data_IF_269386252369
#
_entry.id   IF_269386252369
#
_cell.length_a   1.000
_cell.length_b   1.000
_cell.length_c   1.000
_cell.angle_alpha   90.00
_cell.angle_beta   90.00
_cell.angle_gamma   90.00
#
_symmetry.space_group_name_H-M   'P 1'
#
loop_
_entity.id
_entity.type
_entity.pdbx_description
1 polymer ?
#
# COMPACT_ATOMS: atom_id res chain seq x y z
N UNK A 1 19.14 13.41 -13.66
CA UNK A 1 19.45 12.46 -13.37
C UNK A 1 20.96 11.82 -13.91
N UNK A 2 21.45 11.87 -12.82
CA UNK A 2 23.17 11.48 -12.90
C UNK A 2 23.56 9.79 -12.80
N UNK A 3 24.36 9.49 -13.45
CA UNK A 3 24.84 8.24 -12.69
C UNK A 3 25.42 8.02 -11.25
N UNK A 4 25.42 6.91 -10.77
CA UNK A 4 26.28 6.69 -9.50
C UNK A 4 27.73 6.56 -9.59
N UNK A 5 27.96 7.17 -8.33
CA UNK A 5 29.50 7.06 -7.76
C UNK A 5 30.04 5.41 -7.92
N UNK A 6 31.27 5.38 -8.20
CA UNK A 6 31.68 3.80 -8.03
C UNK A 6 31.12 3.60 -6.48
N UNK A 7 31.46 4.91 -5.46
CA UNK A 7 31.38 4.55 -4.51
C UNK A 7 29.76 4.18 -3.94
N UNK A 8 28.90 5.19 -4.02
CA UNK A 8 27.61 4.73 -4.04
C UNK A 8 27.19 3.85 -4.47
N UNK A 9 27.62 3.31 -5.93
CA UNK A 9 27.29 1.88 -6.19
C UNK A 9 27.80 0.56 -5.88
N UNK A 10 28.82 0.72 -5.12
CA UNK A 10 29.61 -0.36 -3.88
C UNK A 10 28.82 -0.66 -3.10
N UNK A 11 28.26 0.85 -2.75
CA UNK A 11 27.13 0.56 -1.14
C UNK A 11 26.07 0.22 -1.67
N UNK A 12 24.90 0.80 -2.52
CA UNK A 12 23.92 -0.17 -3.15
C UNK A 12 24.20 -1.12 -2.98
N UNK A 13 24.89 -1.57 -3.93
CA UNK A 13 25.12 -3.25 -4.40
C UNK A 13 25.21 -3.95 -3.48
N UNK A 14 25.90 -3.82 -1.94
CA UNK A 14 26.78 -4.78 -1.07
C UNK A 14 25.32 -4.85 -0.44
N UNK A 15 24.22 -3.86 -0.14
CA UNK A 15 22.86 -3.89 0.09
C UNK A 15 22.16 -4.63 -0.11
N UNK A 16 21.94 -4.46 -1.73
CA UNK A 16 21.13 -5.76 -3.02
C UNK A 16 21.36 -7.16 -2.52
N UNK A 17 22.94 -6.97 -2.79
CA UNK A 17 23.52 -8.52 -2.30
C UNK A 17 23.25 -9.47 -1.30
N UNK A 18 22.69 -8.51 -0.26
CA UNK A 18 21.95 -9.20 1.19
C UNK A 18 21.13 -9.98 0.70
N UNK A 19 20.38 -10.18 -0.37
CA UNK A 19 18.89 -10.32 -0.44
C UNK A 19 19.10 -11.12 -1.65
N UNK A 20 19.95 -10.50 -2.65
CA UNK A 20 20.00 -11.88 -4.01
C UNK A 20 20.99 -12.34 -4.50
N UNK A 21 22.30 -11.92 -3.50
CA UNK A 21 23.61 -12.53 -3.42
C UNK A 21 24.38 -12.49 -4.92
N UNK A 22 24.74 -13.33 -5.57
CA UNK A 22 25.54 -12.96 -6.50
C UNK A 22 24.64 -12.79 -7.94
N UNK A 23 23.32 -12.73 -7.61
CA UNK A 23 22.61 -12.76 -9.09
C UNK A 23 21.98 -11.35 -9.56
N UNK A 24 22.75 -10.35 -9.01
CA UNK A 24 22.88 -9.21 -9.35
C UNK A 24 22.95 -8.94 -11.34
N UNK A 25 23.61 -9.69 -11.50
CA UNK A 25 24.13 -9.52 -13.47
C UNK A 25 22.44 -9.56 -13.80
N UNK A 26 21.45 -10.64 -13.22
CA UNK A 26 20.51 -10.62 -13.77
C UNK A 26 19.28 -9.55 -13.37
N UNK A 27 19.39 -8.37 -12.83
CA UNK A 27 18.98 -6.93 -13.03
C UNK A 27 19.58 -6.43 -13.62
N UNK A 28 20.80 -6.60 -14.31
CA UNK A 28 21.30 -5.55 -15.15
C UNK A 28 20.89 -5.76 -16.64
N UNK A 29 20.77 -7.09 -16.67
CA UNK A 29 21.56 -7.93 -18.02
C UNK A 29 19.77 -8.91 -17.75
N UNK A 30 18.73 -8.26 -18.59
CA UNK A 30 17.74 -8.68 -18.48
C UNK A 30 17.21 -9.09 -20.04
N UNK A 31 16.40 -10.16 -21.01
CA UNK A 31 16.23 -10.44 -22.26
C UNK A 31 15.55 -9.63 -22.85
N UNK A 32 14.85 -8.32 -22.30
CA UNK A 32 14.16 -7.12 -22.95
C UNK A 32 15.47 -5.83 -23.27
N UNK A 33 16.14 -6.11 -22.37
CA UNK A 33 17.40 -5.12 -22.56
C UNK A 33 18.39 -4.81 -21.47
N UNK A 34 19.18 -3.78 -21.64
CA UNK A 34 20.07 -3.32 -20.35
C UNK A 34 19.64 -2.97 -19.75
N UNK A 35 19.66 -2.59 -18.39
CA UNK A 35 19.13 -1.72 -17.34
C UNK A 35 20.00 -1.10 -16.53
N UNK A 36 20.04 -0.01 -16.15
CA UNK A 36 21.41 0.93 -15.09
C UNK A 36 19.92 1.73 -14.11
N UNK A 37 21.19 1.80 -13.14
CA UNK A 37 20.69 2.77 -11.82
C UNK A 37 21.04 4.26 -12.26
N UNK A 38 20.08 5.06 -11.53
CA UNK A 38 20.29 6.43 -12.00
C UNK A 38 20.07 7.02 -10.45
N UNK A 39 20.84 7.73 -10.21
CA UNK A 39 20.47 8.97 -8.92
C UNK A 39 19.47 10.10 -9.09
N UNK A 40 19.02 10.05 -8.24
CA UNK A 40 17.85 11.85 -8.38
C UNK A 40 17.43 12.39 -7.08
N UNK A 41 17.58 13.52 -6.85
CA UNK A 41 17.38 14.09 -5.49
C UNK A 41 17.63 12.49 -4.13
N UNK A 42 18.91 12.34 -4.18
CA UNK A 42 19.19 11.20 -3.61
C UNK A 42 18.83 9.78 -3.58
N UNK A 43 17.39 9.72 -4.29
CA UNK A 43 16.78 8.59 -4.62
C UNK A 43 17.27 7.98 -5.86
N UNK A 44 17.56 6.51 -5.64
CA UNK A 44 17.96 5.57 -6.72
C UNK A 44 16.65 4.81 -7.61
N UNK A 45 17.03 5.44 -8.65
CA UNK A 45 15.64 4.94 -9.62
C UNK A 45 16.76 3.55 -10.48
N UNK A 46 16.15 2.34 -11.04
CA UNK A 46 16.24 1.14 -11.61
C UNK A 46 15.09 1.54 -12.88
N UNK A 47 16.41 1.47 -14.01
CA UNK A 47 15.37 1.90 -15.19
C UNK A 47 16.29 1.31 -16.70
N UNK A 48 15.59 1.36 -18.01
CA UNK A 48 16.12 0.72 -19.00
C UNK A 48 16.79 1.95 -19.65
N UNK A 49 17.80 1.43 -20.26
CA UNK A 49 18.86 2.44 -21.06
C UNK A 49 18.23 3.26 -21.95
N UNK A 50 17.03 2.21 -22.82
CA UNK A 50 16.16 2.85 -23.53
C UNK A 50 15.44 3.79 -23.14
N UNK A 51 14.82 3.89 -22.09
CA UNK A 51 13.59 4.82 -21.54
C UNK A 51 14.81 6.13 -21.04
N UNK A 52 16.20 5.82 -20.85
CA UNK A 52 16.98 6.88 -20.38
C UNK A 52 17.28 7.60 -21.24
N UNK A 53 17.82 7.43 -22.54
CA UNK A 53 18.21 7.94 -23.89
C UNK A 53 17.03 8.65 -24.29
N UNK A 54 15.68 8.39 -24.23
CA UNK A 54 14.41 9.07 -24.28
C UNK A 54 14.49 10.33 -23.40
N UNK A 55 14.82 10.29 -22.37
CA UNK A 55 14.70 10.80 -21.11
C UNK A 55 15.72 12.07 -20.58
N UNK A 56 16.99 11.58 -21.65
CA UNK A 56 17.91 12.96 -22.29
C UNK A 56 17.06 14.33 -22.21
N UNK A 57 16.13 14.00 -23.38
CA UNK A 57 15.50 15.30 -23.92
C UNK A 57 14.49 16.12 -22.94
N UNK A 58 14.34 16.00 -21.44
CA UNK A 58 13.83 16.50 -20.14
C UNK A 58 14.96 16.75 -19.55
N UNK A 59 14.49 18.33 -18.69
CA UNK A 59 15.74 18.58 -18.19
C UNK A 59 15.31 17.92 -16.58
N UNK A 60 16.32 18.14 -15.76
CA UNK A 60 16.87 17.02 -14.58
C UNK A 60 15.86 17.71 -13.80
N UNK A 61 15.17 18.89 -13.71
CA UNK A 61 14.63 19.76 -12.66
C UNK A 61 13.17 19.46 -13.31
N UNK A 62 12.50 19.26 -14.30
CA UNK A 62 11.39 18.91 -14.95
C UNK A 62 10.85 17.63 -14.62
N UNK A 63 12.06 16.37 -14.38
CA UNK A 63 11.44 14.84 -14.51
C UNK A 63 11.53 14.81 -12.50
N UNK A 64 10.59 14.32 -12.29
CA UNK A 64 10.05 14.32 -10.92
C UNK A 64 10.65 12.81 -11.06
N UNK A 65 10.65 11.83 -11.62
CA UNK A 65 10.81 10.47 -11.62
C UNK A 65 11.02 9.95 -12.90
N UNK A 66 12.01 8.53 -12.54
CA UNK A 66 11.92 7.48 -13.94
C UNK A 66 12.33 6.13 -13.56
N UNK A 67 11.50 5.30 -13.85
CA UNK A 67 11.79 4.28 -13.94
C UNK A 67 10.85 3.36 -12.34
N UNK A 68 11.71 2.44 -11.60
CA UNK A 68 11.01 1.91 -10.57
C UNK A 68 12.43 2.95 -9.25
N UNK A 69 11.95 3.69 -8.30
CA UNK A 69 12.82 3.77 -7.19
C UNK A 69 12.76 2.44 -6.48
N UNK A 70 14.24 1.89 -6.11
CA UNK A 70 14.88 1.15 -5.77
C UNK A 70 15.69 1.35 -4.16
N UNK A 71 15.91 2.61 -3.53
CA UNK A 71 15.83 3.06 -2.26
C UNK A 71 16.37 4.71 -2.48
N UNK A 72 16.56 5.16 -1.25
CA UNK A 72 17.95 6.37 -1.08
C UNK A 72 18.46 6.39 -0.31
N UNK A 73 19.73 7.30 -0.48
CA UNK A 73 20.89 7.08 0.35
C UNK A 73 19.86 8.33 1.59
N UNK A 74 21.06 8.07 2.53
CA UNK A 74 20.44 8.68 4.02
C UNK A 74 22.06 9.74 4.30
N UNK A 75 21.68 10.60 4.72
CA UNK A 75 22.77 11.62 5.03
C UNK A 75 24.01 11.00 5.41
N UNK A 76 23.75 9.45 6.50
CA UNK A 76 25.02 9.03 6.94
C UNK A 76 25.83 8.21 5.85
N UNK A 77 25.61 8.53 4.79
CA UNK A 77 25.62 7.61 3.23
C UNK A 77 25.71 5.84 3.38
N UNK A 78 24.26 5.37 3.75
CA UNK A 78 23.67 4.11 4.07
C UNK A 78 22.29 4.25 3.02
N UNK A 79 22.50 3.07 2.16
CA UNK A 79 21.60 2.57 1.18
C UNK A 79 20.30 2.24 1.74
N UNK A 80 19.40 2.93 2.13
CA UNK A 80 18.17 1.98 2.47
C UNK A 80 17.24 2.27 1.43
N UNK A 81 16.75 0.96 1.19
CA UNK A 81 16.21 -0.06 -0.17
C UNK A 81 14.86 0.47 0.85
N UNK A 82 14.12 0.53 -0.80
CA UNK A 82 12.33 1.14 -0.70
C UNK A 82 12.07 -0.78 -1.26
N UNK A 83 10.98 -0.69 -0.46
CA UNK A 83 9.75 -1.68 -0.81
C UNK A 83 9.42 -1.90 -2.44
N UNK A 84 9.25 -0.78 -3.22
CA UNK A 84 9.06 -0.61 -4.62
C UNK A 84 10.59 -1.64 -5.30
N UNK A 85 11.17 -1.81 -4.74
CA UNK A 85 12.48 -2.89 -5.29
C UNK A 85 11.87 -4.58 -5.03
N UNK A 86 11.26 -4.59 -4.40
CA UNK A 86 10.51 -6.38 -3.91
C UNK A 86 10.27 -7.05 -5.18
N UNK A 87 9.44 -6.67 -6.30
CA UNK A 87 8.94 -7.21 -7.21
C UNK A 87 10.54 -7.39 -8.18
N UNK A 88 11.50 -6.83 -8.46
CA UNK A 88 12.57 -7.37 -9.03
C UNK A 88 13.31 -8.09 -8.32
N UNK A 89 13.56 -7.99 -7.04
CA UNK A 89 14.66 -8.68 -5.82
C UNK A 89 13.45 -10.37 -5.60
N UNK A 90 12.49 -10.34 -5.22
CA UNK A 90 11.79 -11.69 -5.36
C UNK A 90 12.06 -12.97 -6.13
N UNK A 91 12.22 -12.46 -7.20
CA UNK A 91 12.04 -13.62 -8.11
C UNK A 91 13.81 -14.21 -8.26
N UNK A 92 15.18 -13.26 -7.45
CA UNK A 92 16.36 -13.45 -7.52
C UNK A 92 16.69 -14.10 -5.98
N UNK A 93 15.86 -13.44 -4.82
CA UNK A 93 16.40 -13.90 -4.06
C UNK A 93 16.76 -15.54 -3.52
N UNK A 94 17.15 -15.38 -2.79
CA UNK A 94 18.07 -17.02 -2.44
C UNK A 94 17.63 -17.63 -1.18
N UNK A 95 17.31 -16.52 0.13
CA UNK A 95 16.60 -17.13 1.03
C UNK A 95 15.20 -16.25 1.45
N UNK A 96 14.09 -17.20 1.56
CA UNK A 96 12.94 -16.70 1.37
C UNK A 96 12.44 -17.07 2.93
N UNK A 97 11.40 -16.57 2.86
CA UNK A 97 10.76 -16.82 4.46
C UNK A 97 8.76 -16.85 4.07
N UNK A 98 8.16 -17.87 4.18
CA UNK A 98 7.00 -17.96 3.93
C UNK A 98 6.06 -17.78 5.71
N UNK A 99 5.38 -17.13 5.73
CA UNK A 99 4.68 -16.72 7.09
C UNK A 99 2.90 -17.32 6.79
N UNK A 100 2.62 -17.27 7.92
CA UNK A 100 1.52 -18.02 8.05
C UNK A 100 0.02 -16.95 8.25
N UNK A 101 -1.04 -16.92 7.25
CA UNK A 101 -1.96 -16.08 7.60
C UNK A 101 -2.39 -15.41 8.83
N UNK A 102 -1.98 -15.84 9.68
CA UNK A 102 -2.21 -15.31 11.29
C UNK A 102 -1.04 -14.11 11.77
N UNK A 103 -0.10 -14.46 10.86
CA UNK A 103 1.40 -13.50 11.05
C UNK A 103 0.95 -12.82 9.88
N UNK A 104 0.49 -13.18 8.99
CA UNK A 104 0.73 -12.12 7.99
C UNK A 104 0.12 -10.52 7.82
N UNK A 105 -0.87 -10.29 8.17
CA UNK A 105 -1.92 -9.10 8.55
C UNK A 105 -0.80 -8.25 9.71
N UNK A 106 0.27 -9.08 10.57
CA UNK A 106 0.81 -8.62 11.45
C UNK A 106 2.17 -8.03 10.75
N UNK A 107 2.70 -8.47 9.89
CA UNK A 107 3.57 -8.51 9.17
C UNK A 107 3.42 -7.32 8.20
N UNK A 108 2.42 -7.66 7.89
CA UNK A 108 2.08 -6.06 6.50
C UNK A 108 1.69 -4.88 7.16
N UNK A 109 1.20 -4.64 8.84
CA UNK A 109 1.40 -3.32 9.86
C UNK A 109 2.55 -3.03 10.16
N UNK A 110 3.81 -4.03 9.74
CA UNK A 110 5.40 -3.43 10.18
C UNK A 110 5.83 -3.90 11.63
N UNK A 111 5.11 -5.08 11.62
CA UNK A 111 5.65 -5.69 13.04
C UNK A 111 6.59 -6.74 12.49
N UNK A 112 6.95 -7.34 13.23
CA UNK A 112 8.03 -8.69 13.53
C UNK A 112 7.43 -10.03 13.11
N UNK A 113 8.03 -11.41 12.33
CA UNK A 113 7.24 -12.08 11.88
C UNK A 113 7.81 -12.85 13.37
N UNK A 114 6.86 -13.36 14.34
CA UNK A 114 7.09 -14.36 15.46
C UNK A 114 7.22 -15.94 15.05
N UNK A 115 8.00 -16.49 15.63
CA UNK A 115 8.05 -17.60 15.66
C UNK A 115 6.71 -18.78 15.58
N UNK A 116 5.86 -18.34 16.18
CA UNK A 116 4.78 -18.89 15.62
C UNK A 116 3.95 -18.96 14.28
N UNK A 117 4.26 -17.65 13.60
CA UNK A 117 3.98 -17.14 12.46
C UNK A 117 4.54 -17.96 11.24
N UNK A 118 5.90 -17.73 11.75
CA UNK A 118 6.73 -18.75 10.71
C UNK A 118 6.44 -20.31 10.10
N UNK A 119 6.25 -19.88 8.97
CA UNK A 119 5.35 -21.60 8.14
C UNK A 119 6.60 -22.03 7.39
N UNK A 120 7.70 -21.79 6.93
CA UNK A 120 8.86 -22.06 6.31
C UNK A 120 9.77 -21.51 5.91
N UNK A 121 10.78 -21.40 6.11
CA UNK A 121 12.40 -20.73 5.80
C UNK A 121 13.32 -21.76 4.54
N UNK A 122 13.83 -21.33 3.68
CA UNK A 122 14.65 -21.63 3.07
C UNK A 122 15.87 -22.10 4.01
N UNK A 123 16.56 -23.12 4.05
CA UNK A 123 17.66 -24.01 4.05
C UNK A 123 19.06 -23.17 4.20
N UNK A 124 19.61 -23.37 5.22
CA UNK A 124 21.08 -23.07 5.40
C UNK A 124 20.90 -21.23 5.59
N UNK A 125 19.83 -20.82 5.69
CA UNK A 125 19.42 -19.24 6.38
C UNK A 125 20.44 -19.08 7.81
N UNK A 126 21.64 -18.36 7.50
CA UNK A 126 22.30 -17.69 8.81
C UNK A 126 21.66 -16.43 9.54
N UNK A 127 22.04 -16.90 10.78
CA UNK A 127 21.74 -16.01 11.54
C UNK A 127 22.01 -14.12 10.53
N UNK A 128 21.25 -13.43 11.00
CA UNK A 128 21.18 -11.86 10.17
C UNK A 128 21.15 -12.01 8.77
N UNK A 129 20.79 -13.07 7.93
CA UNK A 129 21.00 -13.21 6.43
C UNK A 129 19.31 -12.38 6.19
N UNK A 130 19.98 -11.62 5.02
CA UNK A 130 19.18 -10.87 4.35
C UNK A 130 17.69 -11.98 3.48
N UNK A 131 16.54 -11.65 4.26
CA UNK A 131 15.47 -12.93 3.79
C UNK A 131 14.00 -11.56 3.21
N UNK A 132 13.97 -12.34 1.91
CA UNK A 132 12.03 -11.85 1.68
C UNK A 132 11.56 -12.64 1.99
N UNK A 133 10.40 -11.81 2.46
CA UNK A 133 9.25 -12.64 3.50
C UNK A 133 7.75 -12.78 2.14
N UNK A 134 7.47 -14.27 2.11
CA UNK A 134 6.19 -14.39 1.47
C UNK A 134 5.20 -14.96 2.15
N UNK A 135 3.84 -15.00 1.44
CA UNK A 135 2.60 -15.62 2.13
C UNK A 135 3.03 -17.10 1.53
N UNK A 136 1.84 -17.64 2.54
CA UNK A 136 2.04 -19.47 2.26
C UNK A 136 1.65 -19.95 0.51
N UNK A 137 1.08 -18.82 0.07
CA UNK A 137 0.76 -18.66 -1.38
C UNK A 137 1.64 -18.05 -2.47
N UNK A 138 2.92 -18.29 -1.98
CA UNK A 138 4.08 -17.85 -2.79
C UNK A 138 4.20 -16.67 -3.37
N UNK A 139 3.32 -15.61 -2.81
CA UNK A 139 3.01 -14.12 -3.12
C UNK A 139 4.23 -13.41 -2.16
N UNK A 140 5.25 -12.18 -2.87
CA UNK A 140 6.04 -11.52 -2.06
C UNK A 140 5.23 -10.73 -1.26
N UNK A 141 5.79 -10.90 -0.18
CA UNK A 141 5.01 -9.81 1.34
C UNK A 141 5.80 -8.74 0.68
N UNK A 142 5.04 -6.95 1.21
CA UNK A 142 5.37 -6.02 1.36
C UNK A 142 4.87 -5.32 2.85
N UNK A 143 5.89 -5.00 3.61
CA UNK A 143 5.42 -4.30 5.03
C UNK A 143 4.66 -3.08 4.64
N UNK A 144 3.22 -3.35 4.34
CA UNK A 144 2.09 -2.57 3.85
C UNK A 144 0.86 -2.31 3.07
N UNK A 145 1.34 -3.78 2.38
CA UNK A 145 0.12 -4.63 2.03
C UNK A 145 0.38 -4.27 0.13
N UNK A 146 0.44 -5.24 -0.67
CA UNK A 146 0.73 -5.06 -2.12
C UNK A 146 -0.72 -4.78 -2.46
N UNK A 147 -1.72 -5.04 -1.74
CA UNK A 147 -3.45 -4.39 -2.06
C UNK A 147 -3.31 -3.07 -2.19
N UNK A 148 -3.03 -2.59 -1.15
CA UNK A 148 -3.37 -1.03 -1.18
C UNK A 148 -2.49 -0.20 -1.62
N UNK A 149 -1.37 -0.51 -2.14
CA UNK A 149 -0.77 0.21 -3.22
C UNK A 149 -0.79 -0.05 -4.74
N UNK A 150 -1.71 -1.36 -5.11
CA UNK A 150 -2.49 -1.87 -6.41
C UNK A 150 -3.75 -0.97 -6.32
N UNK A 151 -4.05 -0.70 -5.16
CA UNK A 151 -5.86 -0.19 -5.56
C UNK A 151 -5.83 1.26 -5.43
N UNK A 152 -4.53 2.13 -4.86
CA UNK A 152 -4.18 3.40 -4.65
C UNK A 152 -3.07 3.87 -5.73
N UNK A 153 -2.93 2.90 -6.34
CA UNK A 153 -1.97 3.54 -7.55
C UNK A 153 -2.41 4.32 -7.98
N UNK A 154 -1.94 5.68 -8.58
CA UNK A 154 -2.32 6.80 -8.95
C UNK A 154 -3.86 7.29 -9.44
N UNK A 155 -4.23 6.62 -7.66
CA UNK A 155 -6.07 7.73 -7.16
C UNK A 155 -5.24 8.73 -6.16
N UNK A 156 -6.08 9.39 -5.90
CA UNK A 156 -6.05 10.11 -4.51
C UNK A 156 -6.39 9.24 -3.29
N UNK A 157 -5.37 8.75 -2.34
CA UNK A 157 -5.21 8.19 -1.38
C UNK A 157 -5.70 8.35 0.06
N UNK A 158 -5.69 9.94 0.23
CA UNK A 158 -5.86 10.30 1.38
C UNK A 158 -6.69 10.10 2.40
N UNK A 159 -7.90 9.78 1.21
CA UNK A 159 -9.10 9.19 2.72
C UNK A 159 -8.16 7.69 3.59
N UNK A 160 -7.92 6.75 2.34
CA UNK A 160 -7.16 5.69 2.95
C UNK A 160 -5.83 5.80 3.64
N UNK A 161 -5.54 6.67 3.65
CA UNK A 161 -4.51 7.43 4.43
C UNK A 161 -4.21 7.26 6.03
N UNK A 162 -5.68 8.26 5.97
CA UNK A 162 -5.88 8.97 7.08
C UNK A 162 -6.86 7.72 8.18
N UNK A 163 -7.43 6.95 7.27
CA UNK A 163 -8.32 6.04 7.91
C UNK A 163 -7.97 4.35 8.44
N UNK A 164 -6.36 4.73 8.09
CA UNK A 164 -5.33 3.42 8.70
C UNK A 164 -4.55 3.71 10.25
N UNK A 165 -4.83 5.01 10.44
CA UNK A 165 -4.72 6.01 11.58
C UNK A 165 -2.92 5.56 12.08
N UNK A 166 -2.06 6.24 10.72
CA UNK A 166 -0.97 6.36 10.96
C UNK A 166 0.05 7.51 12.16
N UNK A 167 1.22 6.77 12.34
CA UNK A 167 1.88 7.40 13.47
C UNK A 167 2.36 8.97 13.21
N UNK A 168 2.46 9.67 14.06
CA UNK A 168 2.51 11.18 13.75
C UNK A 168 4.54 11.09 13.05
N UNK A 169 5.03 9.95 13.19
CA UNK A 169 6.44 10.28 12.46
C UNK A 169 6.31 9.43 10.93
N UNK A 170 5.34 8.98 10.42
CA UNK A 170 4.70 8.27 8.90
C UNK A 170 4.26 9.67 8.89
N UNK A 171 3.33 10.24 9.02
CA UNK A 171 2.87 11.71 8.66
C UNK A 171 3.80 12.77 8.43
N UNK A 172 4.95 12.60 9.20
CA UNK A 172 6.19 13.38 8.92
C UNK A 172 6.97 13.08 8.07
N UNK A 173 6.93 11.51 7.79
CA UNK A 173 7.72 11.20 6.42
C UNK A 173 7.17 11.43 5.15
N UNK A 174 5.82 11.41 5.30
CA UNK A 174 5.04 11.97 3.74
C UNK A 174 5.55 13.07 3.28
N UNK A 175 5.55 13.92 4.16
CA UNK A 175 5.79 15.28 3.96
C UNK A 175 7.32 15.30 2.48
N UNK A 176 8.05 14.51 2.68
CA UNK A 176 9.28 13.89 2.56
C UNK A 176 9.13 13.22 0.55
N UNK A 177 8.01 12.97 0.49
CA UNK A 177 7.02 12.78 -0.47
C UNK A 177 6.19 13.28 -1.43
N UNK A 178 6.08 14.03 -0.60
CA UNK A 178 4.87 15.82 -1.51
C UNK A 178 5.49 15.97 -2.87
N UNK A 179 4.98 15.80 -4.16
CA UNK A 179 5.23 16.10 -4.96
C UNK A 179 5.02 17.86 -5.69
N UNK A 180 3.50 17.44 -5.35
CA UNK A 180 3.33 19.48 -5.43
C UNK A 180 1.51 19.17 -5.28
N UNK A 181 1.16 20.45 -5.85
CA UNK A 181 -0.45 20.17 -5.89
C UNK A 181 -0.81 19.80 -7.41
N UNK A 182 -1.95 18.92 -7.20
CA UNK A 182 -2.52 18.63 -8.57
C UNK A 182 -3.09 19.67 -8.69
N UNK A 183 -2.78 20.19 -10.42
CA UNK A 183 -3.81 21.46 -11.29
C UNK A 183 -4.96 20.64 -11.22
N UNK A 184 -5.64 22.09 -11.12
CA UNK A 184 -7.45 22.26 -10.75
C UNK A 184 -7.94 21.48 -11.87
N UNK A 185 -7.35 21.73 -13.22
CA UNK A 185 -8.41 20.90 -14.36
C UNK A 185 -7.91 19.33 -14.10
N UNK A 186 -7.03 18.95 -13.73
CA UNK A 186 -6.80 17.85 -13.09
C UNK A 186 -6.94 17.28 -12.24
N UNK A 187 -8.17 17.39 -11.21
CA UNK A 187 -9.07 17.44 -10.68
C UNK A 187 -9.95 16.58 -11.43
N UNK A 188 -9.92 15.38 -11.10
CA UNK A 188 -11.40 14.38 -11.31
C UNK A 188 -12.90 15.15 -10.45
N UNK A 189 -13.51 15.89 -11.44
CA UNK A 189 -14.82 15.97 -10.81
C UNK A 189 -14.99 15.37 -9.77
N UNK A 190 -15.35 15.40 -8.43
CA UNK A 190 -15.71 14.43 -7.53
C UNK A 190 -17.06 13.52 -8.19
N UNK A 191 -16.61 12.59 -8.54
CA UNK A 191 -17.54 10.96 -8.86
C UNK A 191 -17.51 10.51 -7.58
N UNK A 192 -18.39 11.50 -6.65
CA UNK A 192 -18.96 10.57 -5.63
C UNK A 192 -19.61 9.46 -6.27
N UNK A 193 -19.36 8.00 -5.86
CA UNK A 193 -19.92 6.67 -6.55
C UNK A 193 -21.07 6.54 -5.65
N UNK A 194 -22.45 7.42 -5.89
CA UNK A 194 -23.31 6.70 -5.90
C UNK A 194 -23.45 5.71 -7.40
N UNK A 195 -23.09 4.17 -6.83
CA UNK A 195 -23.93 3.23 -7.52
C UNK A 195 -25.39 3.66 -7.66
N UNK A 196 -25.39 3.59 -9.22
CA UNK A 196 -26.86 3.81 -9.84
C UNK A 196 -28.03 2.85 -9.17
N UNK A 197 -27.26 1.64 -8.64
CA UNK A 197 -28.10 0.63 -8.27
C UNK A 197 -28.21 -0.12 -6.89
N UNK A 198 -28.55 1.03 -5.75
CA UNK A 198 -29.02 0.77 -4.52
C UNK A 198 -30.02 1.92 -3.74
N UNK A 199 -30.57 2.86 -4.55
CA UNK A 199 -31.81 3.80 -4.53
C UNK A 199 -33.12 2.95 -4.51
N UNK A 200 -33.36 1.53 -3.81
CA UNK A 200 -34.73 1.84 -3.10
C UNK A 200 -35.21 2.74 -2.66
N UNK A 201 -36.55 3.30 -2.06
CA UNK A 201 -36.60 4.43 -0.93
C UNK A 201 -36.31 3.95 0.09
N UNK A 202 -35.64 3.68 0.42
CA UNK A 202 -35.16 3.04 2.37
C UNK A 202 -36.27 4.78 2.93
N UNK A 203 -37.81 4.19 3.34
CA UNK A 203 -38.85 5.34 4.23
C UNK A 203 -38.12 4.67 5.45
N UNK A 204 -38.14 6.34 5.68
CA UNK A 204 -37.99 6.81 7.43
C UNK A 204 -37.90 5.88 8.13
N UNK A 205 -36.88 5.22 9.31
CA UNK A 205 -36.84 4.66 10.07
C UNK A 205 -37.42 4.54 11.46
N UNK A 206 -38.08 6.27 11.52
CA UNK A 206 -39.01 6.62 12.43
C UNK A 206 -40.48 6.06 12.40
N UNK A 207 -40.69 5.89 11.36
CA UNK A 207 -42.27 5.20 11.47
C UNK A 207 -42.50 3.66 11.78
N UNK A 208 -41.50 3.26 11.87
CA UNK A 208 -41.80 1.75 12.65
C UNK A 208 -42.45 1.57 14.49
N UNK A 209 -42.05 2.89 14.79
CA UNK A 209 -42.19 3.00 16.57
C UNK A 209 -43.60 3.76 16.26
N UNK A 210 -44.21 4.94 15.55
CA UNK A 210 -45.15 5.42 15.09
C UNK A 210 -46.52 4.80 15.06
N UNK A 211 -46.33 3.99 14.37
CA UNK A 211 -47.72 2.98 14.33
C UNK A 211 -47.76 1.77 15.18
N UNK A 212 -47.21 1.27 16.32
CA UNK A 212 -47.26 0.34 17.42
C UNK A 212 -47.76 1.38 17.92
N UNK A 213 -47.49 2.60 18.53
CA UNK A 213 -47.69 3.58 19.42
C UNK A 213 -49.46 4.22 18.98
N UNK A 214 -49.57 4.73 17.80
CA UNK A 214 -50.97 4.65 17.60
C UNK A 214 -51.94 3.74 17.69
N UNK A 215 -51.47 2.06 17.24
CA UNK A 215 -52.62 0.90 17.44
C UNK A 215 -52.69 1.00 18.66
N UNK A 216 -51.71 0.99 19.55
CA UNK A 216 -52.16 0.61 21.63
C UNK A 216 -53.03 1.63 21.87
N UNK A 217 -53.05 3.31 21.29
CA UNK A 217 -53.49 4.06 21.77
C UNK A 217 -55.46 3.83 21.17
N UNK A 218 -55.18 3.50 19.94
CA UNK A 218 -56.80 3.55 19.43
C UNK A 218 -57.60 2.26 20.29
N UNK A 219 -56.62 0.90 20.60
CA UNK A 219 -56.81 0.15 21.31
C UNK A 219 -57.62 0.24 22.78
N UNK A 220 -56.61 1.31 23.81
CA UNK A 220 -56.84 1.49 24.56
C UNK A 220 -58.08 2.54 24.40
N UNK A 221 -58.64 3.29 23.76
CA UNK A 221 -60.07 4.05 23.56
C UNK A 221 -60.81 2.96 23.11
N UNK A 222 -60.67 1.87 22.49
CA UNK A 222 -62.00 1.11 21.67
C UNK A 222 -62.23 0.19 23.09
N UNK A 223 -61.01 -0.42 24.05
CA UNK A 223 -61.44 -1.17 24.75
C UNK A 223 -62.60 -0.13 26.44
N UNK A 224 -61.94 1.38 26.58
CA UNK A 224 -62.25 2.08 27.59
C UNK A 224 -64.09 2.29 26.94
N UNK A 225 -64.30 2.75 25.53
CA UNK A 225 -65.58 2.61 25.38
C UNK A 225 -66.11 1.74 25.29
N UNK A 226 -65.86 0.04 25.28
CA UNK A 226 -66.67 -1.27 25.43
C UNK A 226 -66.39 -1.24 26.84
N UNK A 227 -65.87 -1.24 27.77
CA UNK A 227 -65.88 -0.94 29.32
C UNK A 227 -66.96 -0.03 29.51
N UNK A 228 -67.44 1.41 29.24
CA UNK A 228 -68.23 2.16 29.35
C UNK A 228 -69.85 1.85 28.78
N UNK A 229 -69.60 1.07 27.93
CA UNK A 229 -70.57 0.49 27.18
C UNK A 229 -71.53 -1.16 28.15
N UNK A 230 -70.73 -1.73 28.62
CA UNK A 230 -70.47 -2.92 29.47
C UNK A 230 -70.90 -2.27 30.84
N UNK A 231 -71.01 -1.44 31.08
CA UNK A 231 -71.75 -0.62 32.53
C UNK A 231 -72.90 0.14 32.28
N UNK A 232 -73.25 0.08 31.45
CA UNK A 232 -74.89 0.65 30.75
C UNK A 232 -75.67 -0.34 30.42
N UNK A 233 -75.79 -1.74 30.69
CA UNK A 233 -76.70 -2.53 30.67
C UNK A 233 -76.77 -3.17 31.89
#
# INVERSE_FOLDING_TARGET
MRPLTEEETRVMFEKIAKYIGENLQLLVDRPDGTYCFRLHNDRVYYVSEKILKLAANISGDKLVSLGTCFGKFTKTHKFRLHITALDYLAPYAKYKVWIKPGAEQSFLYGNHVLKSGLGRITENTCQYQGVVVYSMADVPLHPGGEEVLLEQAGADASESFEDVGHSSDAREMLKQYYIGDVHPNDLKPESGSKDPLKDAPCKSCWSYWILPILGAIVLGFLYRYYMAESKSS
#
